data_IF_088097965152
#
_entry.id   IF_088097965152
#
_cell.length_a   1.000
_cell.length_b   1.000
_cell.length_c   1.000
_cell.angle_alpha   90.00
_cell.angle_beta   90.00
_cell.angle_gamma   90.00
#
_symmetry.space_group_name_H-M   'P 1'
#
loop_
_entity.id
_entity.type
_entity.pdbx_description
1 polymer ?
#
# COMPACT_ATOMS: atom_id res chain seq x y z
N UNK A 1 14.91 0.77 -2.81
CA UNK A 1 14.17 -0.40 -2.06
C UNK A 1 12.84 -0.72 -2.37
N UNK A 2 12.37 -1.37 -2.90
CA UNK A 2 11.22 -1.36 -3.67
C UNK A 2 10.11 -1.73 -3.00
N UNK A 3 8.98 -1.19 -3.44
CA UNK A 3 7.72 -0.58 -2.80
C UNK A 3 6.95 -2.20 -1.86
N UNK A 4 7.44 -3.08 -2.66
CA UNK A 4 6.74 -4.16 -1.87
C UNK A 4 7.31 -4.74 -0.56
N UNK A 5 8.98 -4.69 -0.32
CA UNK A 5 9.30 -4.72 0.50
C UNK A 5 8.94 -3.56 1.68
N UNK A 6 8.90 -2.20 1.64
CA UNK A 6 8.52 -1.04 2.16
C UNK A 6 7.29 -1.67 3.41
N UNK A 7 6.41 -1.80 2.09
CA UNK A 7 4.80 -2.24 2.27
C UNK A 7 4.92 -3.66 3.16
N UNK A 8 5.54 -5.06 2.78
CA UNK A 8 5.83 -5.89 3.54
C UNK A 8 6.11 -5.39 5.00
N UNK A 9 7.09 -4.63 5.22
CA UNK A 9 7.92 -4.40 6.41
C UNK A 9 6.90 -3.91 7.41
N UNK A 10 5.79 -2.54 6.35
CA UNK A 10 4.82 -2.04 7.79
C UNK A 10 3.95 -2.54 8.32
N UNK A 11 3.29 -3.62 7.27
CA UNK A 11 2.35 -4.89 7.29
C UNK A 11 2.78 -5.64 8.57
N UNK A 12 3.79 -6.29 8.73
CA UNK A 12 4.02 -7.01 9.47
C UNK A 12 4.38 -6.00 10.92
N UNK A 13 5.09 -4.88 11.02
CA UNK A 13 5.06 -3.83 12.28
C UNK A 13 3.81 -3.75 12.83
N UNK A 14 2.67 -3.39 11.80
CA UNK A 14 1.45 -3.54 12.59
C UNK A 14 0.33 -4.46 12.78
N UNK A 15 0.63 -5.54 12.12
CA UNK A 15 0.44 -6.70 12.35
C UNK A 15 -1.02 -7.16 11.38
N UNK A 16 -0.98 -6.56 10.51
CA UNK A 16 -2.30 -6.57 9.50
C UNK A 16 -1.50 -7.58 8.30
N UNK A 17 -2.05 -7.69 6.72
CA UNK A 17 -1.72 -8.33 5.98
C UNK A 17 -1.84 -7.78 4.50
N UNK A 18 -1.43 -8.53 3.50
CA UNK A 18 -1.53 -7.35 2.31
C UNK A 18 -3.08 -7.81 2.14
N UNK A 19 -3.55 -8.89 2.01
CA UNK A 19 -4.84 -8.72 1.88
C UNK A 19 -6.09 -7.75 2.73
N UNK A 20 -5.70 -7.87 3.51
CA UNK A 20 -6.15 -6.53 4.46
C UNK A 20 -6.26 -4.88 3.42
N UNK A 21 -4.68 -5.04 3.24
CA UNK A 21 -4.77 -3.75 2.61
C UNK A 21 -5.20 -3.67 0.96
N UNK A 22 -5.76 -5.13 0.69
CA UNK A 22 -6.52 -4.91 -1.14
C UNK A 22 -7.57 -4.85 -0.44
N UNK A 23 -8.51 -5.32 0.65
CA UNK A 23 -9.50 -5.21 1.14
C UNK A 23 -9.97 -3.52 1.04
N UNK A 24 -9.32 -3.13 1.16
CA UNK A 24 -9.36 -1.40 2.25
C UNK A 24 -9.60 -0.63 1.27
N UNK A 25 -7.99 -0.86 -0.07
CA UNK A 25 -8.34 -0.19 -1.38
C UNK A 25 -9.85 -0.77 -2.54
N UNK A 26 -10.26 -1.69 -2.20
CA UNK A 26 -11.00 -2.46 -3.15
C UNK A 26 -12.55 -1.21 -2.36
N UNK A 27 -12.71 -1.11 -1.34
CA UNK A 27 -13.54 0.14 -0.09
C UNK A 27 -13.15 1.21 -0.38
N UNK A 28 -12.76 1.50 -0.52
CA UNK A 28 -12.01 3.11 -0.58
C UNK A 28 -11.74 3.46 -2.23
N UNK A 29 -12.17 2.82 -2.76
CA UNK A 29 -11.62 2.88 -4.35
C UNK A 29 -12.85 2.98 -5.61
N UNK A 30 -12.81 2.94 -6.88
CA UNK A 30 -13.53 2.44 -7.80
C UNK A 30 -13.05 1.26 -8.38
N UNK A 31 -11.76 0.82 -7.88
CA UNK A 31 -11.67 -0.13 -8.93
C UNK A 31 -11.52 -1.44 -7.73
N UNK A 32 -11.10 -3.03 -7.88
CA UNK A 32 -11.11 -4.16 -7.10
C UNK A 32 -9.62 -4.45 -7.50
N UNK A 33 -9.04 -4.42 -6.23
CA UNK A 33 -7.74 -4.70 -5.54
C UNK A 33 -8.02 -6.60 -5.36
N UNK A 34 -7.84 -6.93 -5.65
CA UNK A 34 -6.95 -8.57 -5.30
C UNK A 34 -5.26 -9.08 -4.52
N UNK A 35 -5.08 -9.89 -4.06
CA UNK A 35 -3.82 -9.84 -3.40
C UNK A 35 -3.23 -9.57 -4.35
N UNK A 36 -3.40 -10.42 -5.49
CA UNK A 36 -2.76 -10.50 -6.95
C UNK A 36 -2.06 -9.39 -7.34
N UNK A 37 -3.30 -9.07 -7.69
CA UNK A 37 -3.56 -7.27 -8.19
C UNK A 37 -2.02 -5.82 -7.52
N UNK A 38 -2.72 -6.02 -6.16
CA UNK A 38 -1.67 -5.56 -5.65
C UNK A 38 -0.03 -5.73 -5.06
N UNK A 39 -0.18 -7.21 -5.06
CA UNK A 39 1.29 -7.45 -4.84
C UNK A 39 2.34 -7.38 -6.40
N UNK A 40 1.50 -7.54 -7.47
CA UNK A 40 2.14 -7.25 -9.17
C UNK A 40 2.44 -5.52 -8.77
N UNK A 41 1.34 -4.76 -8.72
CA UNK A 41 2.02 -3.50 -8.42
C UNK A 41 2.87 -3.01 -7.76
N UNK A 42 3.46 -3.39 -6.25
CA UNK A 42 4.41 -2.63 -5.60
C UNK A 42 5.32 -3.56 -6.31
N UNK A 43 5.47 -5.15 -6.79
CA UNK A 43 6.52 -5.41 -7.11
C UNK A 43 6.97 -4.92 -8.45
N UNK A 44 6.29 -4.20 -9.38
CA UNK A 44 6.57 -3.50 -10.28
C UNK A 44 7.03 -2.14 -10.45
N UNK A 45 6.57 -1.40 -8.70
CA UNK A 45 6.38 -0.50 -8.61
C UNK A 45 5.98 0.81 -9.72
N UNK A 46 4.56 0.34 -9.65
CA UNK A 46 3.28 0.60 -10.89
C UNK A 46 2.54 1.48 -9.79
N UNK A 47 2.91 1.05 -8.58
CA UNK A 47 1.52 1.77 -8.02
C UNK A 47 1.57 2.89 -8.10
N UNK A 48 0.22 4.08 -8.02
CA UNK A 48 0.14 5.06 -8.03
C UNK A 48 0.41 5.55 -6.52
N UNK A 49 0.21 7.11 -6.55
CA UNK A 49 0.33 8.09 -4.95
C UNK A 49 -0.85 7.76 -4.03
N UNK A 50 -2.18 8.08 -5.28
CA UNK A 50 -3.52 7.67 -4.54
C UNK A 50 -3.52 6.26 -4.01
N UNK A 51 -2.81 5.53 -4.09
CA UNK A 51 -2.78 3.81 -3.48
C UNK A 51 -2.24 4.10 -2.49
N UNK A 52 -1.04 4.19 -2.65
CA UNK A 52 0.07 4.69 -1.77
C UNK A 52 -0.97 5.22 -0.42
N UNK A 53 -1.69 6.18 -0.89
CA UNK A 53 -2.34 7.19 0.36
C UNK A 53 -3.32 6.47 1.07
N UNK A 54 -4.04 5.38 0.20
CA UNK A 54 -5.17 4.64 1.00
C UNK A 54 -4.39 3.60 1.96
N UNK A 55 -3.41 2.82 1.14
CA UNK A 55 -2.50 1.91 2.41
C UNK A 55 -2.20 2.54 3.60
N UNK A 56 -1.45 4.04 3.64
CA UNK A 56 -1.13 4.82 4.42
C UNK A 56 -2.60 4.93 5.70
N UNK A 57 -3.21 4.98 4.86
CA UNK A 57 -4.92 5.23 6.12
C UNK A 57 -4.86 3.97 6.62
N UNK A 58 -5.00 2.69 5.60
CA UNK A 58 -5.16 1.59 6.48
C UNK A 58 -4.40 1.80 7.39
N UNK A 59 -3.18 1.60 7.44
CA UNK A 59 -2.19 1.44 8.30
C UNK A 59 -2.17 2.79 9.44
N UNK A 60 -2.69 3.62 9.44
CA UNK A 60 -3.12 4.50 10.44
C UNK A 60 -1.71 5.17 10.27
N UNK A 61 -1.52 5.66 9.30
CA UNK A 61 -0.32 6.20 9.35
C UNK A 61 -0.27 7.83 8.03
N UNK A 62 0.32 8.64 8.30
CA UNK A 62 0.61 9.95 7.26
C UNK A 62 1.58 9.59 6.23
N UNK A 63 1.44 9.77 4.91
CA UNK A 63 2.42 9.97 3.68
C UNK A 63 2.75 11.32 3.36
N UNK A 64 4.01 11.28 4.16
CA UNK A 64 4.48 12.39 4.23
C UNK A 64 5.45 12.46 2.84
N UNK A 65 5.62 13.82 1.62
CA UNK A 65 6.66 14.03 0.83
C UNK A 65 7.41 15.11 1.75
N UNK A 66 9.15 14.97 1.51
CA UNK A 66 9.95 15.59 1.78
C UNK A 66 10.80 16.22 0.64
N UNK A 67 11.32 17.19 1.08
CA UNK A 67 12.41 17.80 0.14
C UNK A 67 13.61 17.06 0.64
N UNK A 68 14.52 16.86 -0.24
CA UNK A 68 15.79 15.87 -0.29
C UNK A 68 16.55 16.89 -0.45
N UNK A 69 17.14 17.50 1.14
CA UNK A 69 18.13 18.43 1.37
C UNK A 69 19.39 17.66 1.24
#
# INVERSE_FOLDING_TARGET
MKAINEVKMLVGKKGVTLTYLAEYLTEHSDKNYSLDTLSKKLRGNTIRYSEMKLIAEALNMELILKDKE
#
